data_IF_777260080249
#
_entry.id   IF_777260080249
#
_cell.length_a   1.000
_cell.length_b   1.000
_cell.length_c   1.000
_cell.angle_alpha   90.00
_cell.angle_beta   90.00
_cell.angle_gamma   90.00
#
_symmetry.space_group_name_H-M   'P 1'
#
loop_
_entity.id
_entity.type
_entity.pdbx_description
1 polymer ?
#
# COMPACT_ATOMS: atom_id res chain seq x y z
N UNK A 1 -49.44 -51.76 2.59
CA UNK A 1 -49.38 -51.54 1.23
C UNK A 1 -49.37 -50.75 0.91
N UNK A 2 -48.43 -49.41 0.68
CA UNK A 2 -48.18 -47.99 -0.29
C UNK A 2 -47.20 -47.71 -0.02
N UNK A 3 -46.32 -47.87 -1.28
CA UNK A 3 -44.88 -47.38 -1.37
C UNK A 3 -44.45 -46.11 -1.53
N UNK A 4 -44.27 -45.36 -0.88
CA UNK A 4 -43.64 -44.04 -1.42
C UNK A 4 -42.81 -43.82 -1.29
N UNK A 5 -41.18 -43.81 -2.26
CA UNK A 5 -39.77 -43.50 -2.12
C UNK A 5 -39.67 -41.90 -2.61
N UNK A 6 -39.53 -41.35 -1.58
CA UNK A 6 -38.98 -40.25 -1.35
C UNK A 6 -37.41 -39.79 -1.58
N UNK A 7 -36.91 -39.52 -2.62
CA UNK A 7 -36.20 -38.92 -3.52
C UNK A 7 -35.39 -37.49 -2.57
N UNK A 8 -34.37 -37.68 -2.16
CA UNK A 8 -33.64 -36.99 -1.38
C UNK A 8 -32.38 -36.54 -2.37
N UNK A 9 -32.44 -34.98 -2.54
CA UNK A 9 -32.07 -34.01 -2.91
C UNK A 9 -31.00 -33.06 -2.41
N UNK A 10 -30.18 -33.28 -2.70
CA UNK A 10 -28.15 -33.10 -1.41
C UNK A 10 -28.36 -31.31 -1.60
N UNK A 11 -28.75 -30.95 -1.28
CA UNK A 11 -28.86 -29.34 -0.88
C UNK A 11 -30.14 -29.23 -0.20
N UNK A 12 -30.26 -29.18 1.27
CA UNK A 12 -31.09 -28.91 1.99
C UNK A 12 -31.34 -27.52 2.71
N UNK A 13 -31.59 -26.63 2.22
CA UNK A 13 -31.52 -25.61 2.91
C UNK A 13 -33.16 -24.78 3.21
N UNK A 14 -33.19 -24.87 5.24
CA UNK A 14 -34.11 -24.90 5.85
C UNK A 14 -34.07 -23.29 5.49
N UNK A 15 -35.48 -22.83 5.11
CA UNK A 15 -35.80 -21.26 5.21
C UNK A 15 -36.40 -21.59 6.45
N UNK A 16 -35.53 -20.88 7.64
CA UNK A 16 -36.22 -20.29 9.07
C UNK A 16 -36.30 -18.78 8.52
N UNK A 17 -37.40 -18.14 8.64
CA UNK A 17 -37.57 -17.11 9.48
C UNK A 17 -37.24 -16.53 11.09
N UNK A 18 -36.42 -15.91 10.34
CA UNK A 18 -35.70 -15.36 11.87
C UNK A 18 -36.46 -13.89 11.96
N UNK A 19 -37.68 -14.13 13.15
CA UNK A 19 -38.00 -12.58 13.15
C UNK A 19 -37.36 -11.68 14.42
N UNK A 20 -36.69 -11.03 14.27
CA UNK A 20 -36.14 -9.95 15.18
C UNK A 20 -37.16 -9.08 15.46
N UNK A 21 -37.92 -9.29 16.85
CA UNK A 21 -38.38 -8.47 17.19
C UNK A 21 -37.26 -6.89 18.22
N UNK A 22 -36.80 -6.42 17.72
CA UNK A 22 -36.41 -5.19 18.16
C UNK A 22 -37.04 -4.11 19.45
N UNK A 23 -37.45 -4.69 20.37
CA UNK A 23 -37.92 -4.10 21.60
C UNK A 23 -36.68 -3.28 22.17
N UNK A 24 -36.65 -2.01 22.28
CA UNK A 24 -36.19 -1.47 22.94
C UNK A 24 -35.21 -0.20 22.28
N UNK A 25 -36.16 1.18 22.66
CA UNK A 25 -35.24 2.11 22.28
C UNK A 25 -33.63 2.46 22.88
N UNK A 26 -32.95 2.11 22.00
CA UNK A 26 -31.77 2.06 22.82
C UNK A 26 -31.36 3.84 22.42
N UNK A 27 -31.61 5.10 23.31
CA UNK A 27 -31.23 6.22 22.98
C UNK A 27 -29.75 6.44 23.94
N UNK A 28 -28.97 5.94 23.21
CA UNK A 28 -27.35 5.84 23.38
C UNK A 28 -26.64 5.93 22.24
N UNK A 29 -26.37 7.06 21.30
CA UNK A 29 -25.30 7.71 20.21
C UNK A 29 -24.01 6.58 20.14
N UNK A 30 -24.07 5.70 19.74
CA UNK A 30 -22.86 5.15 19.53
C UNK A 30 -22.41 5.67 17.79
N UNK A 31 -21.59 6.66 17.88
CA UNK A 31 -20.70 6.97 17.40
C UNK A 31 -19.55 5.46 17.14
N UNK A 32 -19.73 5.05 16.19
CA UNK A 32 -18.72 4.01 16.03
C UNK A 32 -17.86 5.42 15.48
N UNK A 33 -16.94 4.98 16.52
CA UNK A 33 -15.60 5.89 17.28
C UNK A 33 -14.72 4.87 15.72
N UNK A 34 -14.50 5.27 14.94
CA UNK A 34 -13.31 4.55 13.72
C UNK A 34 -12.40 4.12 14.92
N UNK A 35 -12.37 2.76 15.17
CA UNK A 35 -11.53 2.51 15.96
C UNK A 35 -10.28 2.86 14.93
N UNK A 36 -9.26 3.45 15.86
CA UNK A 36 -8.05 4.02 15.73
C UNK A 36 -6.93 3.14 15.52
N UNK A 37 -6.61 2.09 14.62
CA UNK A 37 -6.15 0.91 14.79
C UNK A 37 -4.56 1.34 14.55
N UNK A 38 -4.17 2.48 13.58
CA UNK A 38 -2.65 3.01 13.88
C UNK A 38 -2.64 4.10 15.00
N UNK A 39 -3.48 4.45 16.18
CA UNK A 39 -3.25 5.52 17.11
C UNK A 39 -2.07 5.06 17.76
N UNK A 40 -1.07 6.61 17.58
CA UNK A 40 0.58 6.29 18.38
C UNK A 40 1.70 5.65 17.90
N UNK A 41 0.95 5.15 16.51
CA UNK A 41 1.78 5.03 15.31
C UNK A 41 2.69 5.92 14.72
N UNK A 42 3.96 5.73 14.28
CA UNK A 42 4.72 6.56 12.98
C UNK A 42 4.92 5.69 11.88
N UNK A 43 4.39 6.66 10.62
CA UNK A 43 5.15 5.85 9.47
C UNK A 43 5.53 6.72 8.46
N UNK A 44 6.34 5.75 7.41
CA UNK A 44 6.66 6.66 6.50
C UNK A 44 5.94 6.26 5.49
N UNK A 45 5.75 7.21 4.27
CA UNK A 45 5.32 6.64 3.16
C UNK A 45 5.89 7.45 2.12
N UNK A 46 6.14 6.42 1.09
CA UNK A 46 7.49 7.30 0.01
C UNK A 46 6.60 6.85 -1.64
N UNK A 47 6.79 8.07 -2.17
CA UNK A 47 5.98 8.64 -3.13
C UNK A 47 4.64 9.12 -3.23
N UNK A 48 4.22 9.34 -1.71
CA UNK A 48 3.34 9.94 -1.13
C UNK A 48 2.44 11.35 -1.61
N UNK A 49 2.65 11.69 -2.46
CA UNK A 49 2.54 13.37 -2.95
C UNK A 49 1.31 12.58 -3.78
N UNK A 50 0.77 11.84 -4.55
CA UNK A 50 -0.02 11.74 -5.14
C UNK A 50 -0.47 10.15 -5.54
N UNK A 51 -1.69 9.70 -6.00
CA UNK A 51 -2.46 8.37 -6.20
C UNK A 51 -1.68 7.24 -4.82
N UNK A 52 -1.65 6.29 -5.11
CA UNK A 52 -1.47 4.90 -3.72
C UNK A 52 -0.91 6.00 -2.99
N UNK A 53 0.14 6.21 -3.06
CA UNK A 53 1.31 6.63 -1.47
C UNK A 53 0.14 7.63 -0.97
N UNK A 54 -0.77 8.78 -1.50
CA UNK A 54 -1.49 9.82 -0.61
C UNK A 54 -2.55 9.11 -0.07
N UNK A 55 -3.28 8.12 -0.71
CA UNK A 55 -4.50 7.81 -0.30
C UNK A 55 -4.19 6.77 1.43
N UNK A 56 -3.21 6.07 0.61
CA UNK A 56 -2.43 5.37 1.69
C UNK A 56 -1.92 6.35 3.28
N UNK A 57 -1.76 7.76 2.88
CA UNK A 57 -0.94 8.73 3.92
C UNK A 57 -2.14 9.08 4.59
N UNK A 58 -3.65 9.49 3.81
CA UNK A 58 -4.85 10.11 4.26
C UNK A 58 -5.27 8.85 5.19
N UNK A 59 -5.08 7.67 4.90
CA UNK A 59 -6.10 6.29 5.68
C UNK A 59 -4.80 6.13 6.53
N UNK A 60 -4.02 6.46 6.75
CA UNK A 60 -2.76 6.01 8.02
C UNK A 60 -3.45 7.24 9.05
N UNK A 61 -3.59 8.63 8.50
CA UNK A 61 -3.63 9.84 9.85
C UNK A 61 -5.49 9.72 9.94
N UNK A 62 -6.50 9.03 8.84
CA UNK A 62 -7.63 8.87 9.68
C UNK A 62 -7.96 7.51 10.59
N UNK A 63 -6.63 6.91 10.64
CA UNK A 63 -6.61 5.75 11.76
C UNK A 63 -6.06 6.18 12.87
N UNK A 64 -5.07 7.73 13.02
CA UNK A 64 -4.58 8.06 14.35
C UNK A 64 -2.68 7.74 14.17
N UNK A 65 -2.49 7.30 13.33
CA UNK A 65 -1.33 7.75 12.67
C UNK A 65 -0.50 9.14 12.86
N UNK A 66 0.74 9.16 12.91
CA UNK A 66 1.83 10.45 12.94
C UNK A 66 2.22 9.86 11.12
N UNK A 67 2.00 10.25 9.88
CA UNK A 67 2.91 10.05 8.94
C UNK A 67 3.47 11.18 8.25
N UNK A 68 4.93 10.33 7.76
CA UNK A 68 5.59 10.80 7.19
C UNK A 68 5.98 10.85 5.64
N UNK A 69 5.28 11.93 5.08
CA UNK A 69 5.46 12.06 3.63
C UNK A 69 6.59 12.10 2.35
N UNK A 70 6.63 11.45 1.90
CA UNK A 70 8.26 11.56 0.93
C UNK A 70 7.70 11.78 -0.18
N UNK A 71 8.07 12.24 -0.96
CA UNK A 71 8.07 12.43 -2.87
C UNK A 71 9.31 13.95 -2.86
N UNK A 72 9.88 13.28 -3.96
CA UNK A 72 11.03 14.24 -4.87
C UNK A 72 10.79 16.05 -4.90
N UNK A 73 9.48 16.20 -5.74
CA UNK A 73 9.13 17.44 -5.39
C UNK A 73 8.32 18.17 -3.88
N UNK A 74 9.28 19.04 -3.58
CA UNK A 74 8.36 19.61 -2.34
C UNK A 74 7.15 19.97 -2.36
N UNK A 75 6.94 20.47 -3.46
CA UNK A 75 5.15 20.87 -3.45
C UNK A 75 4.30 19.48 -3.72
N UNK A 76 4.77 18.81 -4.23
CA UNK A 76 4.08 17.11 -3.84
C UNK A 76 3.33 17.03 -2.98
N UNK A 77 4.81 16.53 -2.14
CA UNK A 77 4.42 16.39 -0.88
C UNK A 77 4.20 16.90 0.24
N UNK A 78 4.14 18.19 0.39
CA UNK A 78 4.06 19.23 1.00
C UNK A 78 2.50 19.85 0.98
N UNK A 79 1.87 19.89 -0.24
CA UNK A 79 0.98 20.15 -0.20
C UNK A 79 -0.22 19.09 -0.36
N UNK A 80 0.46 17.60 -0.44
CA UNK A 80 -0.92 16.66 0.07
C UNK A 80 -0.57 16.36 1.51
N UNK A 81 0.16 17.05 2.19
CA UNK A 81 0.23 16.85 3.75
C UNK A 81 -0.07 18.05 4.37
N UNK A 82 -0.37 19.03 3.70
CA UNK A 82 -1.35 20.16 4.09
C UNK A 82 -2.88 20.10 4.30
N UNK A 83 -3.37 19.26 2.74
CA UNK A 83 -4.70 18.65 2.93
C UNK A 83 -4.98 17.72 3.43
N UNK A 84 -4.18 16.94 3.99
CA UNK A 84 -4.74 16.02 4.56
C UNK A 84 -4.46 16.23 6.42
N UNK A 85 -3.81 17.39 7.01
CA UNK A 85 -3.76 18.18 7.92
C UNK A 85 -5.03 18.70 7.69
N UNK A 86 -5.38 19.26 6.95
CA UNK A 86 -6.93 20.62 6.87
C UNK A 86 -8.10 19.16 7.48
N UNK A 87 -7.91 17.86 7.14
CA UNK A 87 -8.85 16.68 7.68
C UNK A 87 -8.83 15.90 8.99
N UNK A 88 -7.05 15.70 9.23
CA UNK A 88 -6.21 15.14 10.80
C UNK A 88 -5.47 15.96 10.68
N UNK A 89 -5.48 17.38 12.01
CA UNK A 89 -4.97 18.05 12.30
C UNK A 89 -3.38 17.91 12.66
N UNK A 90 -2.29 18.01 12.29
CA UNK A 90 -0.95 17.57 12.73
C UNK A 90 -0.18 16.33 12.55
N UNK A 91 -1.22 15.32 11.80
CA UNK A 91 -1.24 14.09 11.66
C UNK A 91 -0.03 14.07 10.31
N UNK A 92 0.42 14.60 9.72
CA UNK A 92 1.70 14.76 8.37
C UNK A 92 2.35 15.67 8.31
N UNK A 93 3.75 15.11 8.27
CA UNK A 93 4.56 15.84 7.89
C UNK A 93 5.49 15.77 6.86
N UNK A 94 5.61 16.74 5.79
CA UNK A 94 6.67 16.43 4.20
C UNK A 94 7.86 16.03 4.71
N UNK A 95 8.62 15.75 3.68
CA UNK A 95 10.14 15.88 3.97
C UNK A 95 10.67 15.19 2.18
N UNK A 96 11.53 16.52 1.43
CA UNK A 96 11.64 16.17 -0.16
C UNK A 96 12.51 15.18 -0.10
N UNK A 97 12.25 14.25 -1.44
CA UNK A 97 13.55 13.39 -1.00
C UNK A 97 13.63 12.48 -2.27
N UNK A 98 14.72 12.25 -3.55
CA UNK A 98 14.76 11.46 -4.54
C UNK A 98 15.24 9.95 -3.55
N UNK A 99 14.27 9.46 -3.40
CA UNK A 99 14.27 7.70 -2.94
C UNK A 99 15.37 7.00 -3.98
N UNK A 100 15.57 7.36 -4.86
CA UNK A 100 16.70 6.63 -6.00
C UNK A 100 18.11 6.76 -5.42
N UNK A 101 18.51 8.11 -4.97
CA UNK A 101 19.77 8.53 -4.34
C UNK A 101 19.82 8.08 -3.08
N UNK A 102 20.97 7.28 -2.90
CA UNK A 102 20.88 6.39 -1.65
C UNK A 102 21.44 7.80 -0.72
N UNK A 103 22.61 8.59 -0.90
CA UNK A 103 23.28 9.43 0.10
C UNK A 103 21.93 10.93 0.62
N UNK A 104 21.08 11.12 -0.28
CA UNK A 104 19.73 11.74 0.31
C UNK A 104 19.11 10.65 0.80
N UNK A 105 18.93 9.70 0.61
CA UNK A 105 18.02 8.80 1.13
C UNK A 105 18.96 8.76 3.05
N UNK A 106 19.54 8.81 3.13
CA UNK A 106 20.59 8.29 4.37
C UNK A 106 20.23 9.80 5.37
N UNK A 107 20.54 10.88 4.51
CA UNK A 107 20.48 12.32 5.43
C UNK A 107 19.02 12.69 5.65
N UNK A 108 18.04 12.57 4.94
CA UNK A 108 16.56 12.62 5.05
C UNK A 108 16.29 11.71 6.37
N UNK A 109 16.69 10.42 5.72
CA UNK A 109 15.98 9.54 7.31
C UNK A 109 16.72 10.03 8.64
N UNK A 110 17.75 10.71 8.62
CA UNK A 110 18.73 10.94 9.65
C UNK A 110 18.02 12.28 10.44
N UNK A 111 17.64 13.09 9.32
CA UNK A 111 16.80 14.14 9.73
C UNK A 111 15.89 13.86 10.44
N UNK A 112 14.57 12.79 9.76
CA UNK A 112 13.47 12.46 10.07
C UNK A 112 13.53 11.96 11.48
N UNK A 113 14.69 10.99 11.52
CA UNK A 113 14.98 10.38 13.21
C UNK A 113 15.46 11.39 14.19
N UNK A 114 15.71 13.10 13.70
CA UNK A 114 15.55 13.53 14.86
C UNK A 114 14.36 14.40 15.44
N UNK A 115 13.56 14.15 14.23
CA UNK A 115 12.14 15.00 14.58
C UNK A 115 10.55 13.62 15.61
N UNK A 116 11.09 12.38 14.90
CA UNK A 116 10.48 10.88 14.99
C UNK A 116 11.60 10.14 15.55
N UNK A 117 11.59 9.90 16.56
CA UNK A 117 12.98 9.16 16.99
C UNK A 117 12.55 7.53 17.13
N UNK A 118 10.90 7.17 16.91
CA UNK A 118 10.68 6.11 16.76
C UNK A 118 9.60 5.99 15.28
N UNK A 119 9.97 5.26 14.20
CA UNK A 119 9.16 5.19 13.42
C UNK A 119 8.55 3.03 13.45
N UNK A 120 7.58 3.27 13.22
CA UNK A 120 6.99 2.24 13.68
C UNK A 120 6.24 1.29 11.52
N UNK A 121 5.96 2.12 10.94
CA UNK A 121 5.92 1.42 9.70
C UNK A 121 6.58 2.16 8.12
N UNK A 122 6.89 1.29 7.59
CA UNK A 122 7.44 1.85 6.19
C UNK A 122 6.53 1.18 5.16
N UNK A 123 5.94 2.39 4.49
CA UNK A 123 5.66 2.36 3.27
C UNK A 123 6.52 2.23 2.33
N UNK A 124 6.81 1.60 1.66
CA UNK A 124 7.87 1.84 0.11
C UNK A 124 6.90 1.46 -0.86
N UNK A 125 6.25 3.02 -1.57
CA UNK A 125 5.44 2.72 -2.66
C UNK A 125 5.76 3.94 -3.79
N UNK A 126 7.05 4.55 -3.51
CA UNK A 126 7.52 5.28 -4.75
C UNK A 126 7.92 4.48 -5.72
N UNK A 127 7.34 5.08 -6.95
CA UNK A 127 7.70 4.38 -8.34
C UNK A 127 7.49 5.23 -9.51
N UNK A 128 8.09 4.59 -10.66
CA UNK A 128 8.28 5.01 -12.18
C UNK A 128 7.83 3.87 -13.41
N UNK A 129 7.08 4.17 -14.40
CA UNK A 129 7.36 3.36 -15.79
C UNK A 129 8.06 4.32 -16.79
N UNK A 130 8.69 3.20 -17.05
CA UNK A 130 9.43 3.96 -18.77
C UNK A 130 9.12 2.98 -19.91
N UNK A 131 7.85 3.03 -20.28
CA UNK A 131 7.60 1.45 -21.22
C UNK A 131 8.30 1.71 -22.65
N UNK A 132 9.02 0.58 -22.79
CA UNK A 132 9.53 0.59 -23.95
C UNK A 132 9.82 -1.46 -24.82
N UNK A 133 9.72 -0.98 -25.89
CA UNK A 133 9.64 -2.52 -26.32
C UNK A 133 10.91 -3.07 -25.63
N UNK A 134 11.66 -4.53 -25.17
CA UNK A 134 13.27 -4.81 -25.35
C UNK A 134 14.10 -4.31 -26.48
N UNK A 135 13.89 -4.29 -27.82
CA UNK A 135 14.41 -3.90 -28.73
C UNK A 135 14.69 -2.22 -28.63
N UNK A 136 13.92 -1.55 -28.64
CA UNK A 136 14.00 -0.12 -28.19
C UNK A 136 14.55 0.84 -26.88
N UNK A 137 14.29 -0.22 -26.10
CA UNK A 137 14.39 -0.10 -24.28
C UNK A 137 15.92 0.34 -23.93
N UNK A 138 16.33 1.51 -23.80
CA UNK A 138 17.60 2.52 -23.70
C UNK A 138 17.88 1.89 -22.12
N UNK A 139 19.29 1.80 -21.75
CA UNK A 139 19.71 1.21 -20.24
C UNK A 139 19.80 2.48 -18.89
N UNK A 140 19.60 3.86 -19.75
CA UNK A 140 18.63 4.68 -18.90
C UNK A 140 17.37 4.58 -18.56
N UNK A 141 16.41 4.13 -19.23
CA UNK A 141 14.95 4.01 -18.63
C UNK A 141 15.26 2.58 -18.18
N UNK A 142 16.15 1.52 -18.06
CA UNK A 142 16.26 0.32 -17.22
C UNK A 142 16.78 0.87 -16.13
N UNK A 143 17.70 1.46 -15.84
CA UNK A 143 18.39 2.20 -14.37
C UNK A 143 17.40 2.80 -13.54
N UNK A 144 16.61 3.79 -14.49
CA UNK A 144 15.88 4.88 -13.55
C UNK A 144 14.72 4.14 -13.16
N UNK A 145 14.00 3.12 -13.97
CA UNK A 145 12.97 1.97 -12.99
C UNK A 145 13.72 1.16 -11.82
N UNK A 146 14.98 0.70 -12.16
CA UNK A 146 15.20 -0.21 -10.97
C UNK A 146 15.25 0.65 -9.63
N UNK A 147 16.35 1.34 -10.08
CA UNK A 147 16.68 2.62 -9.06
C UNK A 147 15.74 3.41 -8.59
N UNK A 148 14.60 3.64 -9.24
CA UNK A 148 13.31 4.34 -7.79
C UNK A 148 12.29 3.20 -7.92
N UNK A 149 12.45 1.85 -8.05
CA UNK A 149 11.37 0.66 -7.74
C UNK A 149 11.58 -0.22 -6.71
N UNK A 150 13.43 -0.52 -6.90
CA UNK A 150 13.81 -1.21 -6.10
C UNK A 150 14.72 -1.26 -4.96
N UNK A 151 15.83 -0.25 -6.38
CA UNK A 151 16.83 -0.14 -4.90
C UNK A 151 16.59 1.20 -4.03
N UNK A 152 15.12 1.71 -4.66
CA UNK A 152 14.79 2.64 -3.40
C UNK A 152 14.21 1.85 -1.78
N UNK A 153 13.54 0.89 -2.08
CA UNK A 153 12.98 0.08 -0.81
C UNK A 153 14.63 -0.22 -0.27
N UNK A 154 15.67 -0.86 -0.77
CA UNK A 154 16.79 -0.91 -0.33
C UNK A 154 17.46 0.21 0.40
N UNK A 155 17.34 1.12 -0.02
CA UNK A 155 17.95 2.52 0.09
C UNK A 155 17.11 2.96 1.71
N UNK A 156 15.93 2.85 1.72
CA UNK A 156 14.64 3.15 2.81
C UNK A 156 15.00 2.18 3.74
N UNK A 157 14.71 1.07 3.52
CA UNK A 157 14.71 0.28 5.17
C UNK A 157 17.04 -0.11 5.71
N UNK A 158 17.83 -0.06 4.20
CA UNK A 158 19.12 0.33 5.01
C UNK A 158 18.65 1.42 5.67
N UNK A 159 18.72 2.24 6.12
CA UNK A 159 18.64 3.75 6.68
C UNK A 159 17.72 3.63 8.21
N UNK A 160 16.28 2.67 7.66
CA UNK A 160 15.25 3.05 8.79
C UNK A 160 15.49 0.90 9.69
N UNK A 161 16.18 0.27 9.30
CA UNK A 161 16.05 -1.46 9.83
C UNK A 161 16.48 -0.88 11.57
N UNK A 162 17.63 -0.36 11.87
CA UNK A 162 17.93 -0.42 13.34
C UNK A 162 16.48 0.48 14.27
N UNK A 163 15.66 1.55 13.61
CA UNK A 163 14.27 1.52 14.51
C UNK A 163 13.71 1.05 14.21
N UNK A 164 12.88 0.02 13.15
CA UNK A 164 12.43 -0.37 12.89
C UNK A 164 12.01 -1.84 13.46
N UNK A 165 13.53 -2.35 13.67
CA UNK A 165 13.43 -3.67 14.77
C UNK A 165 13.79 -3.04 16.43
N UNK A 166 13.54 -1.79 16.49
CA UNK A 166 13.34 -1.59 17.99
C UNK A 166 11.86 -1.28 18.19
N UNK A 167 11.22 -1.06 17.20
CA UNK A 167 8.90 -0.46 17.47
C UNK A 167 8.52 -2.05 17.73
N UNK A 168 7.79 -1.73 19.02
CA UNK A 168 7.03 -2.90 18.86
C UNK A 168 6.29 -3.45 18.11
N UNK A 169 5.84 -2.76 17.24
CA UNK A 169 5.11 -2.75 15.92
C UNK A 169 5.76 -2.68 14.74
N UNK A 170 6.87 -3.20 14.02
CA UNK A 170 7.50 -2.89 13.34
C UNK A 170 7.26 -3.41 11.99
N UNK A 171 6.37 -2.89 10.99
CA UNK A 171 6.00 -3.06 9.53
C UNK A 171 6.95 -2.41 8.78
N UNK A 172 6.60 -3.48 7.52
CA UNK A 172 7.31 -3.13 6.27
C UNK A 172 6.77 -3.62 5.12
N UNK A 173 6.18 -2.56 4.39
CA UNK A 173 5.04 -2.56 3.33
C UNK A 173 5.63 -2.31 1.92
N UNK A 174 6.23 -3.30 0.94
CA UNK A 174 6.39 -2.64 -0.20
C UNK A 174 5.52 -2.62 -1.64
N UNK A 175 5.32 -1.92 -2.28
CA UNK A 175 4.11 -2.03 -3.50
C UNK A 175 4.86 -2.64 -4.29
N UNK A 176 4.62 -3.01 -4.77
CA UNK A 176 5.07 -4.33 -6.01
C UNK A 176 3.41 -4.30 -7.20
N UNK A 177 3.72 -5.10 -7.70
CA UNK A 177 2.59 -4.82 -8.91
C UNK A 177 2.18 -6.52 -9.59
N UNK A 178 0.92 -5.98 -9.82
CA UNK A 178 0.73 -7.79 -11.03
C UNK A 178 1.34 -7.61 -11.96
N UNK A 179 1.72 -6.73 -12.47
CA UNK A 179 2.75 -7.12 -13.91
C UNK A 179 4.51 -7.66 -13.44
N UNK A 180 4.74 -7.54 -12.21
CA UNK A 180 5.90 -8.07 -11.47
C UNK A 180 5.75 -9.84 -11.40
N UNK A 181 3.94 -10.33 -11.46
CA UNK A 181 3.89 -11.73 -11.43
C UNK A 181 3.48 -12.31 -12.47
N UNK A 182 3.35 -11.73 -13.75
CA UNK A 182 2.77 -11.79 -14.99
C UNK A 182 3.36 -11.39 -15.95
N UNK A 183 4.19 -10.02 -15.74
CA UNK A 183 5.07 -9.47 -16.92
C UNK A 183 4.11 -8.64 -17.86
N UNK A 184 4.18 -8.13 -18.47
CA UNK A 184 3.60 -7.09 -19.52
C UNK A 184 4.88 -7.11 -20.52
N UNK A 185 4.47 -6.49 -22.23
CA UNK A 185 4.57 -6.51 -23.22
C UNK A 185 4.81 -4.96 -23.14
N UNK A 186 6.36 -4.72 -23.68
CA UNK A 186 6.97 -3.28 -23.10
C UNK A 186 7.46 -2.96 -21.90
N UNK A 187 7.13 -3.41 -20.51
CA UNK A 187 7.54 -3.52 -19.33
C UNK A 187 8.40 -4.01 -18.17
N UNK A 188 9.48 -5.07 -19.50
CA UNK A 188 10.27 -5.56 -18.99
C UNK A 188 11.49 -4.87 -17.99
N UNK A 189 11.62 -3.55 -17.68
CA UNK A 189 12.27 -2.91 -16.59
C UNK A 189 11.13 -2.97 -15.00
N UNK A 190 10.09 -2.90 -15.80
CA UNK A 190 9.04 -2.39 -14.50
C UNK A 190 8.39 -3.88 -13.94
N UNK A 191 8.42 -4.93 -14.62
CA UNK A 191 8.34 -6.25 -14.37
C UNK A 191 9.44 -6.46 -13.24
N UNK A 192 10.39 -6.57 -13.93
CA UNK A 192 11.70 -6.87 -13.07
C UNK A 192 12.04 -6.33 -11.70
N UNK A 193 11.75 -5.07 -11.53
CA UNK A 193 11.77 -4.42 -10.37
C UNK A 193 10.82 -4.73 -9.66
N UNK A 194 9.43 -4.88 -10.10
CA UNK A 194 8.38 -5.05 -9.04
C UNK A 194 8.27 -6.87 -8.67
N UNK A 195 9.04 -7.91 -9.82
CA UNK A 195 9.18 -8.97 -9.23
C UNK A 195 10.59 -8.99 -7.83
N UNK A 196 11.14 -7.97 -8.07
CA UNK A 196 12.75 -7.85 -7.43
C UNK A 196 11.76 -7.38 -5.73
N UNK A 197 11.31 -6.81 -5.51
CA UNK A 197 10.26 -6.09 -4.78
C UNK A 197 10.04 -7.49 -3.71
N UNK A 198 9.38 -8.71 -4.49
CA UNK A 198 8.32 -9.90 -3.67
C UNK A 198 9.62 -10.18 -3.30
N UNK A 199 10.74 -10.83 -3.99
CA UNK A 199 12.35 -11.16 -3.68
C UNK A 199 12.59 -10.48 -2.09
N UNK A 200 13.13 -9.70 -2.59
CA UNK A 200 13.00 -8.40 -1.43
C UNK A 200 12.70 -8.73 -0.07
N UNK A 201 11.30 -8.53 -0.05
CA UNK A 201 9.82 -8.48 1.01
C UNK A 201 10.53 -10.02 1.68
N UNK A 202 10.38 -11.16 1.13
CA UNK A 202 10.44 -12.53 1.67
C UNK A 202 12.14 -12.81 2.30
N UNK A 203 13.16 -12.07 1.67
CA UNK A 203 14.41 -12.00 2.51
C UNK A 203 14.06 -11.48 4.15
N UNK A 204 13.77 -10.35 3.56
CA UNK A 204 13.34 -9.45 4.72
C UNK A 204 12.58 -9.98 6.23
N UNK A 205 11.31 -10.24 5.52
CA UNK A 205 10.62 -11.28 6.16
C UNK A 205 11.23 -12.54 7.16
N UNK A 206 12.22 -12.77 6.80
CA UNK A 206 13.01 -13.93 7.51
C UNK A 206 13.75 -12.96 8.24
N UNK A 207 15.25 -12.11 7.56
CA UNK A 207 15.60 -11.76 8.34
C UNK A 207 15.19 -10.84 9.52
N UNK A 208 14.43 -10.30 9.68
CA UNK A 208 13.74 -9.18 10.62
C UNK A 208 12.31 -9.92 11.81
N UNK A 209 12.05 -11.32 11.11
CA UNK A 209 11.22 -11.98 12.27
C UNK A 209 11.59 -12.23 13.28
N UNK A 210 12.77 -12.28 13.58
CA UNK A 210 13.36 -12.78 15.50
C UNK A 210 13.06 -11.27 16.10
N UNK A 211 13.23 -10.48 15.49
CA UNK A 211 12.27 -8.55 16.06
C UNK A 211 10.74 -8.76 16.07
N UNK A 212 10.33 -9.75 15.48
CA UNK A 212 8.79 -9.39 15.08
C UNK A 212 8.47 -8.18 14.36
N UNK A 213 9.00 -8.15 13.26
CA UNK A 213 9.12 -7.15 12.34
C UNK A 213 8.50 -7.62 11.26
N UNK A 214 6.68 -7.45 10.53
CA UNK A 214 6.44 -8.24 9.28
C UNK A 214 6.71 -7.83 8.14
N UNK A 215 6.89 -8.20 7.12
CA UNK A 215 7.70 -7.84 5.88
C UNK A 215 6.67 -8.46 4.90
N UNK A 216 5.70 -7.23 4.04
CA UNK A 216 4.91 -7.74 2.95
C UNK A 216 4.54 -7.28 1.98
N UNK A 217 4.53 -7.95 0.83
CA UNK A 217 4.90 -7.00 -1.17
C UNK A 217 2.79 -7.22 -1.19
N UNK A 218 2.51 -5.90 -1.16
CA UNK A 218 1.02 -5.89 -1.84
C UNK A 218 1.18 -6.08 -3.66
N UNK A 219 0.84 -6.89 -4.04
CA UNK A 219 0.54 -6.82 -5.79
C UNK A 219 -0.60 -5.97 -6.31
N UNK A 220 -0.46 -4.35 -6.69
CA UNK A 220 -2.09 -4.08 -6.92
C UNK A 220 -2.04 -4.44 -8.96
N UNK A 221 -3.30 -4.93 -8.97
CA UNK A 221 -4.02 -4.95 -10.29
C UNK A 221 -3.93 -3.26 -11.11
N UNK A 222 -4.95 -3.19 -11.45
CA UNK A 222 -5.48 -2.08 -12.36
C UNK A 222 -5.99 -1.15 -11.73
N UNK A 223 -5.50 -0.39 -11.36
CA UNK A 223 -5.75 0.94 -10.11
C UNK A 223 -6.18 2.14 -10.99
N UNK A 224 -7.15 2.84 -10.31
CA UNK A 224 -7.87 4.28 -10.88
C UNK A 224 -6.68 5.46 -10.54
N UNK A 225 -5.28 5.87 -11.05
CA UNK A 225 -4.98 6.68 -10.64
C UNK A 225 -4.37 7.56 -11.65
N UNK A 226 -3.97 8.70 -11.50
CA UNK A 226 -3.08 9.56 -12.59
C UNK A 226 -1.82 8.98 -13.61
N UNK A 227 -1.14 8.00 -13.07
CA UNK A 227 -0.33 6.99 -14.05
C UNK A 227 -1.53 5.97 -15.02
N UNK A 228 -2.50 5.49 -14.66
CA UNK A 228 -3.42 4.77 -15.41
C UNK A 228 -4.28 5.66 -16.18
N UNK A 229 -4.79 6.81 -15.95
CA UNK A 229 -5.38 7.85 -16.62
C UNK A 229 -4.79 8.14 -17.42
N UNK A 230 -3.81 8.80 -17.62
CA UNK A 230 -2.85 8.54 -18.77
C UNK A 230 -3.02 7.44 -20.03
N UNK A 231 -3.35 6.31 -19.68
CA UNK A 231 -3.74 5.25 -20.66
C UNK A 231 -4.82 5.73 -21.98
N UNK A 232 -4.75 5.78 -23.29
CA UNK A 232 -5.87 5.97 -24.30
C UNK A 232 -6.62 4.93 -23.51
N UNK A 233 -8.45 5.22 -24.00
CA UNK A 233 -9.05 5.01 -23.30
C UNK A 233 -9.58 3.28 -24.17
N UNK A 234 -9.66 3.10 -25.46
CA UNK A 234 -9.71 1.89 -26.04
C UNK A 234 -8.74 1.03 -25.74
N UNK A 235 -7.34 0.87 -24.73
CA UNK A 235 -6.58 -0.04 -24.33
C UNK A 235 -7.21 0.25 -22.78
N UNK A 236 -7.30 1.05 -21.96
CA UNK A 236 -8.06 0.98 -20.65
C UNK A 236 -9.49 -0.19 -20.72
N UNK A 237 -9.84 0.23 -21.39
CA UNK A 237 -11.48 -0.92 -22.01
C UNK A 237 -11.10 -2.41 -21.98
N UNK A 238 -9.63 -2.27 -22.85
CA UNK A 238 -9.57 -4.03 -22.82
C UNK A 238 -8.41 -4.47 -21.61
N UNK A 239 -7.97 -3.68 -20.78
CA UNK A 239 -7.48 -4.13 -19.75
C UNK A 239 -8.83 -4.38 -18.57
N UNK A 240 -9.96 -3.53 -18.75
CA UNK A 240 -10.92 -3.61 -18.00
C UNK A 240 -11.76 -5.11 -18.35
N UNK A 241 -11.81 -5.26 -19.66
CA UNK A 241 -12.59 -7.12 -19.82
C UNK A 241 -11.59 -7.98 -19.33
N UNK A 242 -10.26 -7.69 -19.10
CA UNK A 242 -9.44 -8.94 -18.53
C UNK A 242 -9.84 -9.09 -17.21
N UNK A 243 -9.97 -8.17 -16.50
CA UNK A 243 -10.47 -8.02 -14.95
C UNK A 243 -11.63 -8.99 -14.85
N UNK A 244 -11.95 -9.64 -13.81
CA UNK A 244 -12.91 -10.93 -13.58
C UNK A 244 -14.06 -9.69 -13.33
N UNK A 245 -14.14 -8.58 -12.58
CA UNK A 245 -15.23 -8.03 -11.73
C UNK A 245 -15.63 -6.82 -12.49
N UNK A 246 -14.98 -6.94 -14.14
CA UNK A 246 -14.83 -5.77 -14.78
C UNK A 246 -15.44 -4.51 -14.93
N UNK A 247 -14.10 -4.17 -13.74
CA UNK A 247 -14.18 -2.45 -13.31
C UNK A 247 -12.59 -2.10 -12.68
N UNK A 248 -12.15 -0.99 -12.83
CA UNK A 248 -10.59 -0.78 -11.98
C UNK A 248 -10.98 -0.44 -10.40
N UNK A 249 -10.21 -0.98 -9.66
CA UNK A 249 -9.84 -1.14 -8.58
C UNK A 249 -9.90 0.82 -8.04
N UNK A 250 -10.12 0.99 -6.93
CA UNK A 250 -9.38 2.38 -6.63
C UNK A 250 -8.24 2.57 -5.69
N UNK A 251 -7.64 3.46 -5.40
CA UNK A 251 -6.85 4.13 -4.25
C UNK A 251 -6.64 3.54 -3.09
N UNK A 252 -8.25 3.43 -2.76
CA UNK A 252 -8.91 3.15 -1.56
C UNK A 252 -8.64 1.96 -0.99
N UNK A 253 -9.32 0.48 -1.78
CA UNK A 253 -8.84 -0.61 -1.90
C UNK A 253 -7.47 -0.85 -1.60
N UNK A 254 -6.15 0.09 -1.93
CA UNK A 254 -4.94 -0.37 -2.00
C UNK A 254 -4.80 -0.06 -0.37
N UNK A 255 -5.25 1.34 0.10
CA UNK A 255 -4.92 2.05 1.27
C UNK A 255 -5.57 1.08 2.74
N UNK A 256 -6.41 0.83 1.98
CA UNK A 256 -7.44 -0.31 3.11
C UNK A 256 -6.42 -1.46 3.65
N UNK A 257 -6.33 -2.15 2.22
CA UNK A 257 -5.24 -3.30 2.86
C UNK A 257 -4.11 -2.58 3.36
N UNK A 258 -3.55 -1.98 3.01
CA UNK A 258 -2.16 -1.26 3.51
C UNK A 258 -2.29 -1.10 4.85
N UNK A 259 -3.46 -0.23 5.39
CA UNK A 259 -4.16 0.20 6.81
C UNK A 259 -3.68 -1.42 7.63
N UNK A 260 -4.44 -2.21 7.09
CA UNK A 260 -4.59 -3.82 7.80
C UNK A 260 -3.38 -4.66 8.01
N UNK A 261 -2.35 -4.48 7.14
CA UNK A 261 -1.20 -4.94 6.96
C UNK A 261 -0.04 -4.05 8.28
N UNK A 262 -0.51 -2.83 8.22
CA UNK A 262 0.54 -1.76 9.30
C UNK A 262 -0.26 -2.31 10.22
N UNK A 263 -1.13 -2.62 10.87
CA UNK A 263 -2.34 -2.91 12.46
C UNK A 263 -1.85 -3.94 12.88
N UNK A 264 -2.25 -4.04 13.91
CA UNK A 264 -2.02 -5.40 14.67
C UNK A 264 -2.37 -6.47 14.82
N UNK A 265 -4.06 -6.04 13.82
CA UNK A 265 -4.98 -7.01 13.07
C UNK A 265 -3.92 -8.15 12.43
N UNK A 266 -3.00 -7.82 11.69
CA UNK A 266 -1.82 -8.44 10.64
C UNK A 266 -0.46 -9.12 11.38
N UNK A 267 -0.36 -9.81 12.37
CA UNK A 267 0.16 -10.33 12.92
C UNK A 267 0.29 -12.09 12.51
#
# INVERSE_FOLDING_TARGET
LFHSRHALSPYGFLRGQVHFKLAGTVKNGFTVGSMQKLAGKTAIVTGAGRGIGNAVARRFASEGARVILISRSPSSCGGAAEEINKEFPDSCKAYPCDVADYAAVQETMAAILKDFPQIDILVNNAGITRDSLMLRMKEEDWDAVLDTNLKSAFNTVKALQRVLMKSPAGRIINMSSVIGLVGNIGQANYAASKAGLIGFTKSLAQEFAPRKVTCNAIAPGFISTEMSNAIPDNLKEEIVKKIPLKEQGSVEDIAALTAFLASDDAR
#
